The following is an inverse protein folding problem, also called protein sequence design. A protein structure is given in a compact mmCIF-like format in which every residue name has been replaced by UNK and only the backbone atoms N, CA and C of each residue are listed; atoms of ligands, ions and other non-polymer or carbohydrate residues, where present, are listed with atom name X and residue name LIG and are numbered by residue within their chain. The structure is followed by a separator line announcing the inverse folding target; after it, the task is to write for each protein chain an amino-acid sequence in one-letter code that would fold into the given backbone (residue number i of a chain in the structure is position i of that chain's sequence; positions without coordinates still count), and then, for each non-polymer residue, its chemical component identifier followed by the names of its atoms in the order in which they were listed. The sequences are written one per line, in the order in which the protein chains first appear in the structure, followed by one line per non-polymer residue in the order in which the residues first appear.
data_IF_648567917677
#
_entry.id   IF_648567917677
#
_cell.length_a   1.000
_cell.length_b   1.000
_cell.length_c   1.000
_cell.angle_alpha   90.00
_cell.angle_beta   90.00
_cell.angle_gamma   90.00
#
_symmetry.space_group_name_H-M   'P 1'
#
loop_
_entity.id
_entity.type
_entity.pdbx_description
1 polymer ?
#
# COMPACT_ATOMS: atom_id res chain seq x y z
N UNK A 1 -13.14 -21.39 -16.74
CA UNK A 1 -12.19 -21.00 -15.61
C UNK A 1 -11.95 -19.14 -15.96
N UNK A 2 -11.09 -19.05 -16.84
CA UNK A 2 -10.76 -17.63 -17.23
C UNK A 2 -12.31 -16.75 -16.87
N UNK A 3 -13.24 -17.45 -17.55
CA UNK A 3 -14.43 -16.17 -17.15
C UNK A 3 -14.64 -16.10 -15.67
N UNK A 4 -13.83 -17.24 -14.92
CA UNK A 4 -14.64 -17.24 -13.18
C UNK A 4 -13.17 -16.09 -12.90
N UNK A 5 -12.26 -15.75 -13.20
CA UNK A 5 -11.35 -15.59 -12.86
C UNK A 5 -11.82 -13.29 -13.32
N UNK A 6 -12.27 -13.54 -14.30
CA UNK A 6 -12.64 -12.31 -14.49
C UNK A 6 -13.88 -11.29 -14.18
N UNK A 7 -14.47 -12.64 -13.55
CA UNK A 7 -15.67 -12.11 -13.13
C UNK A 7 -15.19 -11.49 -11.28
N UNK A 8 -14.11 -12.29 -11.09
CA UNK A 8 -13.69 -12.08 -9.71
C UNK A 8 -13.11 -10.67 -9.82
N UNK A 9 -11.97 -10.55 -10.58
CA UNK A 9 -10.99 -9.34 -10.63
C UNK A 9 -12.32 -7.84 -10.94
N UNK A 10 -13.72 -8.39 -11.35
CA UNK A 10 -14.35 -6.98 -11.22
C UNK A 10 -15.20 -6.95 -10.01
N UNK A 11 -15.29 -7.84 -9.39
CA UNK A 11 -16.22 -7.83 -8.41
C UNK A 11 -15.75 -7.66 -7.08
N UNK A 12 -14.62 -8.28 -7.24
CA UNK A 12 -13.21 -7.41 -6.64
C UNK A 12 -12.98 -6.01 -6.00
N UNK A 13 -12.77 -5.62 -7.57
CA UNK A 13 -12.82 -4.39 -7.67
C UNK A 13 -13.82 -2.90 -7.11
N UNK A 14 -15.36 -3.78 -7.22
CA UNK A 14 -16.10 -2.45 -7.24
C UNK A 14 -16.39 -2.27 -5.89
N UNK A 15 -16.12 -2.60 -4.99
CA UNK A 15 -16.07 -1.97 -3.52
C UNK A 15 -15.39 -0.74 -3.46
N UNK A 16 -14.40 -0.45 -4.40
CA UNK A 16 -13.02 0.41 -4.59
C UNK A 16 -13.78 1.56 -5.46
N UNK A 17 -15.14 1.65 -6.09
CA UNK A 17 -15.79 2.30 -6.58
C UNK A 17 -16.54 3.50 -4.95
N UNK A 18 -16.39 3.05 -4.36
CA UNK A 18 -17.40 3.66 -3.04
C UNK A 18 -16.37 3.83 -2.08
N UNK A 19 -15.28 3.29 -1.43
CA UNK A 19 -14.58 3.47 -0.37
C UNK A 19 -13.59 3.84 -0.58
N UNK A 20 -13.76 5.16 0.17
CA UNK A 20 -12.12 6.14 0.18
C UNK A 20 -11.49 6.07 1.38
N UNK A 21 -10.32 6.36 1.80
CA UNK A 21 -9.39 6.32 0.95
C UNK A 21 -8.80 4.99 0.16
N UNK A 22 -8.51 4.31 -1.00
CA UNK A 22 -8.00 3.30 -1.62
C UNK A 22 -6.32 3.58 -1.64
N UNK A 23 -6.36 2.58 -0.33
CA UNK A 23 -4.76 1.85 -0.76
C UNK A 23 -4.13 0.92 -0.97
N UNK A 24 -3.22 0.99 -1.16
CA UNK A 24 -2.67 -0.41 -2.68
C UNK A 24 -2.89 -1.89 -1.61
N UNK A 25 -3.07 -1.91 -0.78
CA UNK A 25 -3.34 -3.14 0.02
C UNK A 25 -4.63 -3.64 -0.22
N UNK A 26 -5.75 -2.73 -0.50
CA UNK A 26 -6.66 -2.96 -1.51
C UNK A 26 -6.92 -3.73 -2.83
N UNK A 27 -5.83 -3.60 -3.17
CA UNK A 27 -5.45 -3.51 -4.92
C UNK A 27 -5.02 -5.37 -4.65
N UNK A 28 -4.28 -5.77 -3.51
CA UNK A 28 -3.92 -6.78 -3.93
C UNK A 28 -4.46 -8.39 -4.10
N UNK A 29 -5.81 -7.93 -3.90
CA UNK A 29 -6.65 -9.15 -4.20
C UNK A 29 -6.43 -9.62 -6.03
N UNK A 30 -7.09 -7.91 -6.04
CA UNK A 30 -7.01 -7.71 -7.98
C UNK A 30 -5.83 -8.17 -8.56
N UNK A 31 -4.64 -7.92 -7.86
CA UNK A 31 -3.19 -8.84 -8.49
C UNK A 31 -3.50 -10.18 -8.18
N UNK A 32 -3.90 -10.11 -7.57
CA UNK A 32 -3.95 -11.77 -7.08
C UNK A 32 -4.40 -12.73 -8.49
N UNK A 33 -5.86 -12.22 -8.71
CA UNK A 33 -7.08 -12.60 -9.80
C UNK A 33 -6.24 -12.48 -10.81
N UNK A 34 -5.56 -11.62 -11.40
CA UNK A 34 -4.41 -11.16 -12.47
C UNK A 34 -3.61 -12.05 -12.56
N UNK A 35 -2.77 -12.56 -11.84
CA UNK A 35 -1.65 -13.08 -11.25
C UNK A 35 -2.69 -14.77 -12.03
N UNK A 36 -3.38 -15.17 -11.42
CA UNK A 36 -4.51 -17.00 -11.84
C UNK A 36 -5.02 -16.37 -13.30
N UNK A 37 -5.33 -15.13 -13.64
CA UNK A 37 -5.67 -15.11 -15.13
C UNK A 37 -4.62 -15.61 -15.75
N UNK A 38 -3.36 -14.90 -15.90
CA UNK A 38 -2.10 -14.76 -16.47
C UNK A 38 -1.53 -16.40 -16.77
N UNK A 39 -1.29 -17.15 -15.32
CA UNK A 39 -1.06 -18.31 -15.36
C UNK A 39 -1.94 -19.47 -16.16
N UNK A 40 -3.43 -19.25 -16.03
CA UNK A 40 -4.38 -20.29 -17.00
C UNK A 40 -4.85 -19.65 -18.37
N UNK A 41 -4.21 -18.16 -18.46
CA UNK A 41 -3.82 -17.98 -19.87
C UNK A 41 -2.57 -18.87 -20.34
N UNK A 42 -1.72 -18.67 -19.78
CA UNK A 42 -0.15 -19.39 -20.39
C UNK A 42 -0.17 -21.10 -20.29
N UNK A 43 -1.09 -21.55 -19.18
CA UNK A 43 -1.42 -22.86 -19.43
C UNK A 43 -2.60 -22.89 -20.36
N UNK A 44 -3.51 -22.46 -20.80
CA UNK A 44 -4.47 -22.41 -22.51
C UNK A 44 -3.54 -22.19 -23.59
N UNK A 45 -2.47 -21.21 -23.53
CA UNK A 45 -1.71 -21.08 -24.73
C UNK A 45 -0.84 -22.42 -25.19
N UNK A 46 -0.59 -23.12 -24.06
CA UNK A 46 0.44 -23.76 -24.00
C UNK A 46 0.24 -25.10 -24.20
N UNK A 47 -0.01 -25.24 -25.76
CA UNK A 47 -1.01 -26.58 -27.03
C UNK A 47 0.36 -27.67 -27.16
N UNK A 48 -0.02 -28.81 -26.91
CA UNK A 48 0.60 -29.71 -27.38
C UNK A 48 1.58 -30.91 -26.59
N UNK A 49 1.62 -30.84 -25.45
CA UNK A 49 2.66 -31.53 -24.46
C UNK A 49 1.66 -32.98 -24.34
N UNK A 50 2.22 -33.91 -23.69
CA UNK A 50 1.91 -35.32 -23.54
C UNK A 50 0.74 -34.69 -22.13
N UNK A 51 -0.17 -35.75 -22.04
CA UNK A 51 -1.08 -35.48 -20.75
C UNK A 51 -0.08 -35.36 -19.42
N UNK A 52 1.36 -35.99 -19.04
CA UNK A 52 1.77 -35.97 -17.72
C UNK A 52 2.55 -34.33 -17.90
N UNK A 53 3.33 -33.92 -19.35
CA UNK A 53 3.85 -32.70 -19.14
C UNK A 53 2.98 -31.66 -18.85
N UNK A 54 1.79 -31.38 -19.41
CA UNK A 54 0.34 -30.67 -18.95
C UNK A 54 0.28 -30.79 -17.35
N UNK A 55 0.17 -32.04 -16.89
CA UNK A 55 0.06 -32.35 -15.34
C UNK A 55 0.84 -31.24 -14.94
N UNK A 56 2.52 -32.04 -15.04
CA UNK A 56 3.55 -31.37 -14.58
C UNK A 56 3.27 -30.14 -14.57
N UNK A 57 3.13 -29.29 -15.90
CA UNK A 57 3.15 -27.99 -15.84
C UNK A 57 2.31 -27.15 -14.81
N UNK A 58 0.95 -27.53 -14.50
CA UNK A 58 0.25 -27.24 -13.91
C UNK A 58 0.20 -27.18 -12.66
N UNK A 59 1.34 -28.23 -12.03
CA UNK A 59 1.59 -28.47 -10.88
C UNK A 59 2.60 -27.43 -10.40
N UNK A 60 3.78 -27.44 -11.33
CA UNK A 60 4.70 -26.01 -11.27
C UNK A 60 4.30 -24.48 -11.30
N UNK A 61 3.32 -24.42 -11.82
CA UNK A 61 2.59 -23.12 -12.21
C UNK A 61 1.72 -22.86 -10.50
N UNK A 62 0.81 -23.59 -10.60
CA UNK A 62 0.61 -23.62 -8.82
C UNK A 62 1.18 -23.03 -8.05
N UNK A 63 2.39 -24.15 -8.04
CA UNK A 63 3.21 -23.82 -6.62
C UNK A 63 4.04 -22.40 -6.88
N UNK A 64 4.04 -21.87 -8.00
CA UNK A 64 4.90 -20.51 -8.47
C UNK A 64 3.80 -19.58 -8.48
N UNK A 65 2.44 -19.92 -8.56
CA UNK A 65 2.12 -18.52 -8.03
C UNK A 65 1.49 -18.54 -6.72
N UNK A 66 1.31 -19.79 -5.87
CA UNK A 66 1.43 -19.75 -4.68
C UNK A 66 2.40 -19.28 -3.69
N UNK A 67 4.06 -19.58 -4.15
CA UNK A 67 5.05 -19.02 -3.69
C UNK A 67 4.75 -17.14 -3.74
N UNK A 68 4.51 -16.87 -5.15
CA UNK A 68 4.76 -15.62 -5.06
C UNK A 68 3.88 -14.53 -4.04
N UNK A 69 2.49 -15.27 -4.40
CA UNK A 69 1.40 -15.05 -3.33
C UNK A 69 1.54 -15.17 -1.56
N UNK A 70 2.25 -16.07 -1.25
CA UNK A 70 3.06 -15.82 -0.15
C UNK A 70 3.33 -14.90 0.26
N UNK A 71 4.79 -14.49 -0.44
CA UNK A 71 5.94 -13.28 -0.55
C UNK A 71 5.06 -12.30 -0.47
N UNK A 72 4.20 -12.04 -1.44
CA UNK A 72 3.46 -10.47 -1.49
C UNK A 72 2.35 -10.36 -0.52
N UNK A 73 1.84 -11.53 0.48
CA UNK A 73 1.03 -11.18 1.41
C UNK A 73 1.54 -11.46 2.84
N UNK A 74 3.35 -11.86 2.75
CA UNK A 74 4.36 -11.41 4.01
C UNK A 74 4.72 -9.80 4.22
N UNK A 75 4.98 -9.20 2.86
CA UNK A 75 5.46 -8.05 2.21
C UNK A 75 4.57 -7.30 3.07
N UNK A 76 2.99 -7.68 2.68
CA UNK A 76 2.21 -6.14 2.61
C UNK A 76 1.93 -6.57 3.90
N UNK A 77 1.79 -7.74 4.80
CA UNK A 77 1.50 -7.92 6.29
C UNK A 77 2.92 -7.03 6.97
N UNK A 78 3.63 -7.70 6.88
CA UNK A 78 5.08 -6.39 7.44
C UNK A 78 4.59 -5.71 7.39
N UNK A 79 4.29 -4.47 6.36
CA UNK A 79 4.58 -3.46 5.75
C UNK A 79 3.35 -2.68 6.68
N UNK A 80 2.31 -3.31 6.25
CA UNK A 80 0.99 -3.42 7.62
C UNK A 80 1.63 -2.70 8.81
N UNK A 81 2.03 -3.81 9.59
CA UNK A 81 2.28 -3.86 11.36
C UNK A 81 3.38 -2.43 11.37
N UNK A 82 3.84 -2.59 10.34
CA UNK A 82 4.96 -1.80 10.54
C UNK A 82 4.58 0.14 11.23
N UNK A 83 3.39 -0.02 9.31
CA UNK A 83 2.96 1.41 9.25
C UNK A 83 1.56 1.65 10.13
N UNK A 84 1.50 0.15 11.11
CA UNK A 84 0.20 0.62 12.57
C UNK A 84 1.38 1.63 13.63
N UNK A 85 2.27 0.89 13.75
CA UNK A 85 3.25 1.08 14.72
C UNK A 85 3.87 2.29 14.74
N UNK A 86 4.05 2.97 12.95
CA UNK A 86 4.49 3.86 12.87
C UNK A 86 3.74 5.27 13.51
N UNK A 87 2.15 4.84 13.01
CA UNK A 87 0.80 5.75 13.38
C UNK A 87 0.78 6.00 14.90
N UNK A 88 0.90 4.59 15.94
CA UNK A 88 0.59 4.99 17.06
C UNK A 88 1.81 5.48 17.95
N UNK A 89 2.76 5.43 17.09
CA UNK A 89 4.03 5.78 17.35
C UNK A 89 3.77 7.97 17.38
N UNK A 90 3.44 8.59 16.49
CA UNK A 90 2.75 9.30 16.01
C UNK A 90 2.03 10.23 16.65
N UNK A 91 0.70 9.60 17.09
CA UNK A 91 -0.04 9.55 18.28
C UNK A 91 0.17 9.93 19.09
N UNK A 92 1.40 9.07 20.05
CA UNK A 92 2.20 9.43 21.45
C UNK A 92 2.54 10.66 21.13
N UNK A 93 3.94 10.90 20.24
CA UNK A 93 4.16 12.56 19.84
C UNK A 93 3.55 13.19 19.84
N UNK A 94 1.97 13.53 19.29
CA UNK A 94 1.34 14.47 18.98
C UNK A 94 0.42 14.73 20.37
N UNK A 95 0.23 13.59 21.28
CA UNK A 95 -0.05 13.82 22.50
C UNK A 95 0.78 14.38 23.79
N UNK A 96 1.96 13.91 23.20
CA UNK A 96 2.95 14.55 24.48
C UNK A 96 3.38 16.22 23.77
N UNK A 97 2.93 16.47 22.97
CA UNK A 97 3.59 17.95 22.11
C UNK A 97 4.65 17.98 21.77
N UNK A 98 4.95 17.09 21.08
CA UNK A 98 6.09 16.42 20.12
C UNK A 98 6.07 17.79 19.05
N UNK A 99 7.31 18.60 18.79
CA UNK A 99 7.37 19.44 17.60
C UNK A 99 8.04 18.66 16.58
N UNK A 100 8.89 17.59 16.78
CA UNK A 100 9.76 17.08 16.46
C UNK A 100 9.74 15.47 16.04
N UNK A 101 8.75 14.90 14.62
CA UNK A 101 7.98 13.92 14.58
C UNK A 101 9.25 12.98 14.34
N UNK A 102 9.04 11.63 14.59
CA UNK A 102 9.80 10.65 13.99
C UNK A 102 8.62 9.37 13.23
N UNK A 103 8.84 9.15 12.21
CA UNK A 103 7.90 8.15 11.07
C UNK A 103 8.98 6.93 10.89
N UNK A 104 8.73 5.84 11.00
CA UNK A 104 9.32 4.66 11.00
C UNK A 104 9.01 4.01 9.69
N UNK A 105 9.90 4.22 8.62
CA UNK A 105 9.66 3.90 7.32
C UNK A 105 9.39 2.23 6.91
N UNK A 106 8.76 2.37 6.09
CA UNK A 106 8.33 1.22 5.85
C UNK A 106 9.54 -0.05 5.36
N UNK A 107 9.95 -1.39 5.81
CA UNK A 107 10.76 -2.14 5.38
C UNK A 107 10.60 -2.71 4.14
N UNK A 108 9.23 -2.44 3.02
CA UNK A 108 9.40 -2.22 1.87
C UNK A 108 8.70 -1.30 0.85
N UNK A 109 9.48 -0.38 1.05
CA UNK A 109 8.82 0.69 0.84
C UNK A 109 8.14 0.91 -0.80
N UNK A 110 8.97 -0.36 -1.78
CA UNK A 110 8.52 -0.13 -3.37
C UNK A 110 7.33 -0.66 -3.51
N UNK A 111 6.49 -1.24 -2.63
CA UNK A 111 5.39 -1.87 -2.61
C UNK A 111 4.48 -1.18 -1.83
N UNK A 112 4.40 -0.10 -1.45
CA UNK A 112 3.94 1.00 -0.47
C UNK A 112 4.07 2.10 -1.04
N UNK A 113 2.79 3.06 -1.70
CA UNK A 113 2.45 3.94 -1.82
C UNK A 113 3.13 4.42 -0.48
N UNK A 114 2.12 3.89 0.60
CA UNK A 114 2.11 4.71 2.19
C UNK A 114 3.20 4.98 2.51
N UNK A 115 4.18 5.11 1.96
CA UNK A 115 5.86 5.81 2.43
C UNK A 115 5.42 7.46 2.42
N UNK A 116 4.40 7.67 1.90
CA UNK A 116 4.76 9.29 1.52
C UNK A 116 3.50 9.90 2.74
N UNK A 117 3.85 9.13 3.59
CA UNK A 117 3.29 9.90 5.22
C UNK A 117 3.82 11.28 5.72
N UNK A 118 4.94 10.92 5.23
CA UNK A 118 5.78 12.74 5.79
C UNK A 118 5.61 13.66 4.56
N UNK A 119 5.04 13.03 3.15
CA UNK A 119 4.97 13.81 2.11
C UNK A 119 3.76 14.86 2.66
N UNK A 120 2.40 13.99 3.06
CA UNK A 120 1.27 14.52 3.62
C UNK A 120 0.83 15.49 4.97
N UNK A 121 2.62 15.52 5.41
CA UNK A 121 2.54 16.16 7.08
C UNK A 121 2.79 17.93 6.82
N UNK A 122 2.06 18.61 7.70
CA UNK A 122 2.27 20.07 7.39
C UNK A 122 3.25 20.24 8.34
N UNK A 123 4.48 20.62 7.49
CA UNK A 123 5.59 21.36 8.60
C UNK A 123 6.22 22.82 8.16
N UNK A 124 5.63 23.27 9.08
CA UNK A 124 6.12 24.72 9.77
C UNK A 124 7.65 25.16 8.67
N UNK A 125 6.97 25.71 7.29
CA UNK A 125 7.92 26.64 7.14
C UNK A 125 8.90 26.31 5.59
N UNK A 126 7.84 24.37 5.20
CA UNK A 126 8.38 24.20 3.89
C UNK A 126 7.07 23.62 3.04
N UNK A 127 6.42 24.42 3.13
CA UNK A 127 5.31 24.82 1.23
C UNK A 127 6.47 25.08 0.78
N UNK A 128 7.06 23.87 0.00
CA UNK A 128 8.05 24.43 -0.86
C UNK A 128 7.28 24.90 -2.26
N UNK A 129 7.48 26.27 -2.81
CA UNK A 129 7.05 26.93 -3.26
C UNK A 129 6.20 26.15 -4.66
N UNK A 130 7.19 25.43 -5.08
CA UNK A 130 6.46 24.14 -6.15
C UNK A 130 5.31 22.76 -5.77
N UNK A 131 5.44 22.86 -4.33
CA UNK A 131 4.52 22.21 -3.51
C UNK A 131 3.14 22.82 -3.54
N UNK A 132 3.01 23.97 -3.33
CA UNK A 132 2.47 25.40 -3.03
C UNK A 132 1.75 25.12 -4.24
N UNK A 133 2.23 24.84 -5.63
CA UNK A 133 2.20 25.47 -7.01
C UNK A 133 1.28 24.35 -7.58
N UNK A 134 1.37 23.11 -6.92
CA UNK A 134 1.09 21.85 -7.57
C UNK A 134 -0.91 21.81 -6.19
N UNK A 135 -0.18 22.00 -5.25
CA UNK A 135 -1.76 22.61 -4.12
C UNK A 135 -2.77 23.29 -5.04
N UNK A 136 -2.14 24.33 -5.85
CA UNK A 136 -3.06 25.26 -6.64
C UNK A 136 -3.30 24.88 -7.54
N UNK A 137 -3.33 24.09 -8.02
CA UNK A 137 -3.70 23.55 -9.10
C UNK A 137 -4.83 22.35 -9.45
N UNK A 138 -5.14 21.94 -8.16
CA UNK A 138 -6.81 21.64 -7.81
C UNK A 138 -7.10 20.22 -6.89
N UNK A 139 -7.40 20.60 -5.93
CA UNK A 139 -8.74 20.37 -4.70
C UNK A 139 -9.26 18.91 -4.88
N UNK A 140 -8.37 17.67 -4.97
CA UNK A 140 -8.09 16.38 -4.67
C UNK A 140 -7.27 16.23 -3.52
N UNK A 141 -6.64 16.58 -3.51
CA UNK A 141 -5.37 15.93 -3.17
C UNK A 141 -5.34 16.77 -1.63
N UNK A 142 -5.53 17.70 -1.20
CA UNK A 142 -6.02 18.30 -0.04
C UNK A 142 -7.15 17.55 1.09
N UNK A 143 -7.87 17.23 -0.19
CA UNK A 143 -9.10 15.89 0.67
C UNK A 143 -8.71 14.87 1.08
N UNK A 144 -7.45 14.09 0.24
CA UNK A 144 -7.24 12.88 0.18
C UNK A 144 -6.21 12.70 1.38
N UNK A 145 -4.93 13.52 1.89
CA UNK A 145 -4.50 13.63 2.66
C UNK A 145 -5.01 13.89 4.05
N UNK A 146 -6.29 14.70 4.29
CA UNK A 146 -6.95 15.08 5.37
C UNK A 146 -8.16 13.60 5.70
N UNK A 147 -8.82 13.13 4.29
CA UNK A 147 -9.41 11.62 4.55
C UNK A 147 -8.33 10.54 4.98
N UNK A 148 -6.92 10.71 4.77
CA UNK A 148 -6.02 10.06 5.00
C UNK A 148 -5.59 9.78 6.50
N UNK A 149 -5.35 11.06 7.03
CA UNK A 149 -5.28 11.34 8.61
C UNK A 149 -6.52 10.55 9.34
N UNK A 150 -7.54 11.90 8.96
CA UNK A 150 -8.69 11.02 9.78
C UNK A 150 -9.32 9.41 9.42
N UNK A 151 -9.07 9.16 8.61
CA UNK A 151 -9.17 7.44 8.92
C UNK A 151 -7.99 6.99 9.51
N UNK A 152 -6.95 7.68 9.82
CA UNK A 152 -5.87 6.77 10.76
C UNK A 152 -5.95 7.61 12.03
N UNK A 153 -7.29 8.40 12.21
CA UNK A 153 -7.07 9.18 13.66
C UNK A 153 -5.99 10.16 14.31
N UNK A 154 -5.40 10.51 13.05
CA UNK A 154 -4.63 11.50 13.50
C UNK A 154 -4.60 13.35 12.87
N UNK A 155 -6.19 13.29 13.51
CA UNK A 155 -6.77 15.08 13.05
C UNK A 155 -5.52 15.82 14.24
N UNK A 156 -5.54 15.98 15.09
CA UNK A 156 -4.98 16.61 16.03
C UNK A 156 -3.41 16.88 15.78
N UNK A 157 -3.28 16.14 14.29
CA UNK A 157 -1.79 16.80 13.50
C UNK A 157 -1.88 18.32 13.30
N UNK A 158 -2.99 18.48 12.81
CA UNK A 158 -3.36 20.12 12.46
C UNK A 158 -3.14 20.43 13.27
N UNK A 159 -3.44 20.33 14.83
CA UNK A 159 -3.36 21.88 16.18
C UNK A 159 -1.99 21.86 16.28
N UNK A 160 -1.10 21.03 15.65
CA UNK A 160 0.47 21.00 16.09
C UNK A 160 1.49 21.71 15.26
N UNK A 161 2.12 22.47 15.87
CA UNK A 161 3.80 23.54 15.42
C UNK A 161 4.63 22.45 15.01
N UNK A 162 4.43 21.00 13.95
CA UNK A 162 5.29 20.49 13.56
C UNK A 162 6.70 21.26 13.05
N UNK A 163 7.66 21.46 13.28
CA UNK A 163 9.02 21.68 13.04
C UNK A 163 9.88 20.89 12.57
N UNK A 164 9.89 19.49 13.05
CA UNK A 164 10.72 18.79 11.55
C UNK A 164 10.16 17.33 11.54
N UNK A 165 10.30 16.81 10.77
CA UNK A 165 10.22 15.16 10.46
C UNK A 165 11.33 14.36 10.13
N UNK A 166 11.66 13.24 10.98
CA UNK A 166 12.79 12.56 10.78
C UNK A 166 12.12 11.46 10.67
N UNK A 167 12.52 10.65 9.65
CA UNK A 167 12.42 9.34 8.79
C UNK A 167 13.30 8.54 9.60
N UNK A 168 13.37 7.29 9.88
CA UNK A 168 13.98 6.19 10.51
C UNK A 168 13.57 4.99 9.81
N UNK A 169 15.08 4.34 9.51
CA UNK A 169 14.46 2.87 8.84
C UNK A 169 14.28 1.63 9.43
N UNK A 170 13.06 1.23 9.61
CA UNK A 170 12.85 0.44 10.36
C UNK A 170 13.76 -0.92 10.80
N UNK A 171 14.71 -1.23 9.78
CA UNK A 171 15.86 -2.09 10.37
C UNK A 171 17.22 -1.49 11.31
N UNK A 172 16.77 0.07 11.09
CA UNK A 172 17.62 0.91 12.27
C UNK A 172 17.22 0.85 13.16
N UNK A 173 15.65 0.91 13.52
CA UNK A 173 14.78 1.13 14.82
C UNK A 173 14.99 0.07 15.93
N UNK A 174 14.76 -1.37 15.59
CA UNK A 174 14.92 -2.83 15.79
C UNK A 174 16.43 -3.40 16.50
N UNK A 175 17.43 -2.81 16.09
CA UNK A 175 18.71 -2.95 16.18
C UNK A 175 19.21 -1.67 17.82
#
# INVERSE_FOLDING_TARGET
RVTVYICSTVICALPFIVVGPVTERCFFIGFCFWLLLALELIYAAGGSGTEAYREAAARASAVMACTVLCILSYIHLVNHYVFMFSIDLMREQIASGETNLVIIELPYPEYSMADELALYLPQSGKLDKDLALQLQKGDAMESYGALYFEYWGLTDIYSVKIRSVTSISYYSYTL
#
